data_IF_079387422713
#
_entry.id   IF_079387422713
#
_cell.length_a   1.000
_cell.length_b   1.000
_cell.length_c   1.000
_cell.angle_alpha   90.00
_cell.angle_beta   90.00
_cell.angle_gamma   90.00
#
_symmetry.space_group_name_H-M   'P 1'
#
loop_
_entity.id
_entity.type
_entity.pdbx_description
1 polymer ?
#
# COMPACT_ATOMS: atom_id res chain seq x y z
N UNK A 1 -3.93 17.62 6.01
CA UNK A 1 -3.81 16.38 4.82
C UNK A 1 -4.64 15.11 4.58
N UNK A 2 -5.57 14.85 4.85
CA UNK A 2 -6.54 14.13 4.94
C UNK A 2 -7.85 14.61 3.74
N UNK A 3 -8.10 15.77 4.05
CA UNK A 3 -9.63 16.47 2.79
C UNK A 3 -8.01 16.74 1.15
N UNK A 4 -6.69 16.97 1.34
CA UNK A 4 -5.79 16.88 -0.09
C UNK A 4 -6.07 15.35 -0.74
N UNK A 5 -5.86 14.30 -0.16
CA UNK A 5 -5.84 12.72 -0.29
C UNK A 5 -7.45 12.68 -0.94
N UNK A 6 -8.64 13.16 -0.22
CA UNK A 6 -10.13 13.17 -0.75
C UNK A 6 -10.43 13.98 -2.43
N UNK A 7 -9.76 15.11 -2.42
CA UNK A 7 -9.56 15.82 -3.40
C UNK A 7 -8.87 14.86 -4.70
N UNK A 8 -7.77 14.21 -4.35
CA UNK A 8 -6.74 13.23 -5.31
C UNK A 8 -7.48 12.07 -5.84
N UNK A 9 -8.15 11.58 -4.34
CA UNK A 9 -8.85 10.04 -4.69
C UNK A 9 -10.19 10.29 -5.90
N UNK A 10 -10.80 11.26 -5.76
CA UNK A 10 -11.65 11.52 -6.57
C UNK A 10 -11.59 12.24 -8.15
N UNK A 11 -10.31 11.90 -8.25
CA UNK A 11 -10.15 11.94 -9.88
C UNK A 11 -9.92 10.99 -10.63
N UNK A 12 -9.66 9.74 -10.44
CA UNK A 12 -9.67 8.63 -10.61
C UNK A 12 -11.19 7.77 -9.95
N UNK A 13 -11.13 7.78 -8.69
CA UNK A 13 -12.39 6.98 -8.21
C UNK A 13 -13.62 7.85 -8.53
N UNK A 14 -15.47 7.18 -8.78
CA UNK A 14 -16.17 7.20 -8.83
C UNK A 14 -16.71 7.87 -7.33
N UNK A 15 -17.26 9.12 -7.29
CA UNK A 15 -17.82 9.90 -6.33
C UNK A 15 -19.01 8.72 -5.86
N UNK A 16 -19.90 8.61 -6.62
CA UNK A 16 -20.51 7.60 -6.47
C UNK A 16 -20.83 6.45 -5.53
N UNK A 17 -19.54 5.89 -6.18
CA UNK A 17 -19.37 4.71 -5.70
C UNK A 17 -17.95 4.78 -4.75
N UNK A 18 -17.69 6.01 -3.99
CA UNK A 18 -16.58 5.47 -3.40
C UNK A 18 -17.07 6.37 -1.57
N UNK A 19 -16.71 5.17 -0.65
CA UNK A 19 -16.68 6.22 0.41
C UNK A 19 -15.68 6.36 1.26
N UNK A 20 -15.03 7.59 1.73
CA UNK A 20 -14.02 7.58 2.69
C UNK A 20 -14.14 7.75 4.60
N UNK A 21 -13.68 6.58 4.72
CA UNK A 21 -13.91 6.75 6.45
C UNK A 21 -12.63 6.63 7.42
N UNK A 22 -12.99 7.13 8.35
CA UNK A 22 -11.78 7.29 8.67
C UNK A 22 -11.73 7.15 10.15
N UNK A 23 -10.31 5.68 10.18
CA UNK A 23 -10.45 5.31 11.56
C UNK A 23 -10.16 5.40 12.77
N UNK A 24 -10.88 7.06 13.19
CA UNK A 24 -10.68 7.22 14.61
C UNK A 24 -12.24 7.29 14.86
N UNK A 25 -13.00 7.04 13.76
CA UNK A 25 -14.52 6.65 14.19
C UNK A 25 -14.90 5.18 14.76
N UNK A 26 -13.52 4.18 14.93
CA UNK A 26 -13.48 3.15 15.64
C UNK A 26 -12.21 2.97 16.74
N UNK A 27 -11.43 3.52 16.48
CA UNK A 27 -10.54 3.17 17.10
C UNK A 27 -10.47 3.90 17.81
N UNK A 28 -10.99 5.31 18.51
CA UNK A 28 -11.73 5.98 19.77
C UNK A 28 -12.95 5.79 20.34
N UNK A 29 -13.04 4.31 19.82
CA UNK A 29 -14.09 3.87 20.57
C UNK A 29 -13.83 2.87 21.46
N UNK A 30 -12.37 2.15 20.99
CA UNK A 30 -12.18 1.25 21.20
C UNK A 30 -11.24 1.23 23.05
N UNK A 31 -10.67 2.30 23.35
CA UNK A 31 -10.38 2.92 24.23
C UNK A 31 -9.08 1.90 24.91
N UNK A 32 -8.70 2.23 25.96
CA UNK A 32 -7.51 1.14 26.49
C UNK A 32 -7.75 -0.07 26.79
N UNK A 33 -9.09 -0.52 26.88
CA UNK A 33 -9.85 -2.17 27.32
C UNK A 33 -9.64 -3.04 25.64
N UNK A 34 -10.28 -2.12 24.67
CA UNK A 34 -10.34 -2.17 23.37
C UNK A 34 -8.86 -2.64 23.03
N UNK A 35 -7.65 -1.81 23.15
CA UNK A 35 -6.41 -1.99 21.96
C UNK A 35 -6.07 -3.12 23.15
N UNK A 36 -6.32 -3.11 24.66
CA UNK A 36 -5.71 -4.54 25.13
C UNK A 36 -6.45 -6.16 24.58
N UNK A 37 -7.67 -5.97 24.52
CA UNK A 37 -7.88 -7.20 24.17
C UNK A 37 -7.90 -7.07 22.27
N UNK A 38 -7.87 -5.99 21.79
CA UNK A 38 -7.06 -6.19 20.46
C UNK A 38 -6.04 -6.79 20.40
N UNK A 39 -4.64 -6.38 21.45
CA UNK A 39 -3.32 -6.95 21.26
C UNK A 39 -3.34 -8.27 21.91
N UNK A 40 -4.06 -8.91 22.43
CA UNK A 40 -4.20 -10.32 23.00
C UNK A 40 -4.33 -11.18 22.04
N UNK A 41 -4.97 -10.60 20.89
CA UNK A 41 -5.45 -11.57 19.50
C UNK A 41 -4.30 -12.06 19.00
N UNK A 42 -3.40 -11.28 19.03
CA UNK A 42 -1.99 -11.69 18.19
C UNK A 42 -0.94 -11.71 19.20
N UNK A 43 0.26 -12.43 18.95
CA UNK A 43 1.22 -13.20 19.20
C UNK A 43 2.81 -12.34 19.14
N UNK A 44 3.82 -12.18 19.76
CA UNK A 44 5.25 -11.62 19.51
C UNK A 44 5.91 -12.45 18.57
N UNK A 45 5.85 -13.32 18.54
CA UNK A 45 6.32 -14.81 17.76
C UNK A 45 6.12 -14.36 16.00
N UNK A 46 4.76 -14.29 16.14
CA UNK A 46 3.90 -14.09 14.83
C UNK A 46 4.21 -12.82 14.36
N UNK A 47 4.54 -11.61 15.49
CA UNK A 47 4.73 -10.26 14.62
C UNK A 47 6.52 -9.91 14.26
N UNK A 48 6.94 -10.60 15.04
CA UNK A 48 8.65 -11.49 14.27
C UNK A 48 8.84 -11.87 13.14
N UNK A 49 7.66 -12.28 12.26
CA UNK A 49 7.77 -13.04 11.11
C UNK A 49 8.14 -11.22 9.90
N UNK A 50 7.43 -10.49 10.38
CA UNK A 50 7.64 -9.46 9.83
C UNK A 50 8.88 -8.96 9.46
N UNK A 51 9.62 -9.02 8.45
CA UNK A 51 11.16 -9.17 7.57
C UNK A 51 11.39 -7.76 8.88
N UNK A 52 11.26 -6.35 8.83
CA UNK A 52 11.58 -5.69 9.21
C UNK A 52 12.09 -5.66 10.96
N UNK A 53 10.77 -6.27 11.87
CA UNK A 53 10.86 -6.81 12.56
C UNK A 53 11.68 -7.85 13.28
N UNK A 54 12.07 -8.54 12.36
CA UNK A 54 13.08 -10.00 12.18
C UNK A 54 14.74 -9.71 12.27
N UNK A 55 14.84 -8.80 11.45
CA UNK A 55 15.77 -8.32 10.74
C UNK A 55 16.30 -7.26 12.05
N UNK A 56 15.37 -6.50 12.58
CA UNK A 56 16.18 -5.55 14.01
C UNK A 56 16.03 -6.60 15.00
N UNK A 57 15.38 -7.63 15.47
CA UNK A 57 15.24 -8.46 16.57
C UNK A 57 16.88 -9.21 16.61
N UNK A 58 16.79 -9.94 15.35
CA UNK A 58 18.03 -10.55 15.47
C UNK A 58 19.33 -9.31 15.64
N UNK A 59 19.49 -8.53 14.74
CA UNK A 59 20.29 -7.97 14.78
C UNK A 59 20.63 -6.81 16.56
N UNK A 60 19.90 -7.42 17.57
CA UNK A 60 19.85 -6.52 18.81
C UNK A 60 19.17 -5.26 18.85
N UNK A 61 18.38 -4.61 17.39
CA UNK A 61 17.86 -3.51 17.89
C UNK A 61 16.75 -3.28 18.29
N UNK A 62 16.72 -2.31 18.76
CA UNK A 62 15.27 -1.58 19.51
C UNK A 62 14.21 -2.06 18.77
N UNK A 63 13.01 -2.36 19.17
CA UNK A 63 11.76 -2.29 18.95
C UNK A 63 10.97 -1.72 19.67
N UNK A 64 10.20 -1.13 19.51
CA UNK A 64 9.29 -0.47 20.68
C UNK A 64 7.37 -0.75 20.44
N UNK A 65 7.67 -0.99 21.74
CA UNK A 65 6.23 -1.70 22.10
C UNK A 65 5.04 -1.04 20.90
N UNK A 66 5.09 -0.29 20.89
CA UNK A 66 3.84 0.58 19.65
C UNK A 66 4.15 0.35 18.18
N UNK A 67 5.33 -0.01 17.75
CA UNK A 67 5.40 -0.35 16.45
C UNK A 67 4.41 -2.29 15.79
N UNK A 68 4.65 -2.77 17.32
CA UNK A 68 3.13 -4.05 17.43
C UNK A 68 2.05 -3.74 17.53
N UNK A 69 1.75 -2.60 17.94
CA UNK A 69 0.31 -2.23 17.70
C UNK A 69 -0.27 -1.64 16.36
N UNK A 70 0.61 -0.97 15.86
CA UNK A 70 0.27 -0.78 14.45
C UNK A 70 -0.11 -1.63 13.29
N UNK A 71 0.18 -2.78 13.06
CA UNK A 71 -0.16 -3.64 12.17
C UNK A 71 -1.74 -4.31 13.25
N UNK A 72 -2.25 -4.28 14.30
CA UNK A 72 -3.25 -4.41 14.94
C UNK A 72 -4.08 -3.63 14.48
N UNK A 73 -3.70 -2.30 14.80
CA UNK A 73 -4.75 -1.38 14.81
C UNK A 73 -5.09 -1.27 13.10
N UNK A 74 -3.77 -0.98 11.91
CA UNK A 74 -4.08 -1.06 10.74
C UNK A 74 -5.43 -2.50 10.19
N UNK A 75 -4.97 -3.75 11.07
CA UNK A 75 -6.00 -4.75 10.94
C UNK A 75 -7.64 -4.62 11.16
N UNK A 76 -7.61 -4.30 12.21
CA UNK A 76 -8.87 -3.82 12.72
C UNK A 76 -9.91 -2.87 12.13
N UNK A 77 -9.27 -2.08 11.27
CA UNK A 77 -9.89 -1.23 10.09
C UNK A 77 -10.96 -2.17 9.51
N UNK A 78 -10.12 -3.59 8.85
CA UNK A 78 -11.03 -4.45 8.43
C UNK A 78 -12.49 -5.41 9.14
N UNK A 79 -11.71 -5.27 10.04
CA UNK A 79 -12.93 -5.56 11.44
C UNK A 79 -14.33 -4.95 11.34
N UNK A 80 -13.65 -3.50 11.61
CA UNK A 80 -14.64 -2.33 11.74
C UNK A 80 -15.51 -1.75 10.48
N UNK A 81 -14.89 -2.11 9.01
CA UNK A 81 -15.50 -2.43 8.08
C UNK A 81 -15.81 -3.51 7.49
N UNK A 82 -15.84 -4.51 7.77
CA UNK A 82 -16.65 -5.99 7.12
C UNK A 82 -16.06 -6.11 6.13
N UNK A 83 -14.19 -6.01 5.85
CA UNK A 83 -14.08 -5.28 4.50
C UNK A 83 -14.00 -7.68 3.50
N UNK A 84 -14.69 -7.31 2.54
CA UNK A 84 -14.55 -8.53 1.69
C UNK A 84 -13.52 -8.47 1.03
N UNK A 85 -12.75 -7.38 0.26
CA UNK A 85 -11.64 -7.64 -0.20
C UNK A 85 -10.57 -6.32 -0.37
N UNK A 86 -9.57 -6.44 0.62
CA UNK A 86 -8.82 -5.45 0.63
C UNK A 86 -7.51 -5.50 -0.48
N UNK A 87 -7.40 -4.20 -0.87
CA UNK A 87 -5.97 -4.06 -1.83
C UNK A 87 -4.83 -3.37 -1.33
N UNK A 88 -3.88 -3.45 -1.49
CA UNK A 88 -2.76 -2.51 -0.89
C UNK A 88 -1.27 -3.01 -1.65
N UNK A 89 -0.19 -2.42 -1.30
CA UNK A 89 1.24 -2.82 -1.87
C UNK A 89 1.52 -4.24 -1.70
N UNK A 90 2.76 -4.59 -1.95
CA UNK A 90 3.32 -5.58 -1.56
C UNK A 90 3.78 -5.87 -0.39
N UNK A 91 4.66 -4.71 -0.15
CA UNK A 91 5.34 -4.01 1.32
C UNK A 91 4.34 -4.03 2.18
N UNK A 92 2.40 -4.53 2.22
CA UNK A 92 1.44 -3.92 2.96
C UNK A 92 0.95 -5.44 3.43
N UNK A 93 1.40 -6.50 2.51
CA UNK A 93 0.58 -8.01 2.90
C UNK A 93 0.85 -8.66 4.09
N UNK A 94 1.74 -8.16 5.03
CA UNK A 94 2.00 -8.80 6.38
C UNK A 94 0.60 -8.07 7.21
N UNK A 95 0.72 -7.07 6.86
CA UNK A 95 -0.45 -5.95 7.77
C UNK A 95 -2.03 -6.15 7.03
N UNK A 96 -2.02 -6.91 5.83
CA UNK A 96 -3.26 -6.88 4.93
C UNK A 96 -3.70 -8.51 5.85
N UNK A 97 -2.96 -9.72 5.67
CA UNK A 97 -2.89 -10.65 6.47
C UNK A 97 -3.18 -10.92 7.94
N UNK A 98 -2.92 -9.91 8.67
CA UNK A 98 -3.01 -9.20 10.07
C UNK A 98 -4.25 -8.86 9.98
N UNK A 99 -5.24 -8.38 9.00
CA UNK A 99 -6.69 -8.09 9.27
C UNK A 99 -7.84 -8.53 8.80
N UNK A 100 -6.86 -9.86 7.82
CA UNK A 100 -7.66 -10.97 7.39
C UNK A 100 -7.63 -12.57 8.62
N UNK A 101 -6.75 -12.24 9.65
CA UNK A 101 -6.41 -13.17 10.77
C UNK A 101 -7.68 -12.34 12.13
N UNK A 102 -7.79 -11.15 11.62
CA UNK A 102 -8.73 -10.16 12.93
C UNK A 102 -9.52 -10.85 13.01
N UNK A 103 -10.29 -10.91 11.86
CA UNK A 103 -11.74 -10.84 10.72
C UNK A 103 -12.01 -12.31 11.69
N UNK A 104 -11.51 -13.39 11.54
CA UNK A 104 -11.29 -14.59 11.59
C UNK A 104 -12.15 -14.92 13.44
N UNK A 105 -10.72 -13.80 14.02
CA UNK A 105 -10.90 -13.79 15.64
C UNK A 105 -12.36 -13.04 16.13
N UNK A 106 -13.07 -12.09 14.99
CA UNK A 106 -14.27 -11.81 15.54
C UNK A 106 -15.19 -12.03 14.93
N UNK A 107 -15.22 -13.28 14.08
CA UNK A 107 -16.12 -14.69 13.82
C UNK A 107 -16.70 -13.69 12.18
N UNK A 108 -15.59 -12.90 11.98
CA UNK A 108 -16.10 -12.31 10.15
C UNK A 108 -15.76 -13.63 9.08
N UNK A 109 -16.22 -13.35 8.22
CA UNK A 109 -15.75 -14.15 7.04
C UNK A 109 -14.39 -13.54 6.30
N UNK A 110 -13.12 -14.13 6.51
CA UNK A 110 -11.67 -13.59 6.07
C UNK A 110 -11.93 -12.82 4.79
N UNK A 111 -11.50 -11.88 4.88
CA UNK A 111 -11.26 -11.31 3.35
C UNK A 111 -10.52 -11.47 2.13
N UNK A 112 -10.58 -11.41 1.46
CA UNK A 112 -9.86 -11.70 -0.16
C UNK A 112 -8.38 -10.49 0.14
N UNK A 113 -7.20 -11.03 0.08
CA UNK A 113 -6.01 -9.73 0.26
C UNK A 113 -5.33 -9.49 -1.43
N UNK A 114 -5.84 -8.54 -1.74
CA UNK A 114 -5.08 -8.52 -3.70
C UNK A 114 -4.04 -7.77 -2.92
N UNK A 115 -2.74 -8.18 -3.44
CA UNK A 115 -1.38 -7.28 -3.52
C UNK A 115 -0.89 -7.06 -5.20
N UNK A 116 -0.56 -5.49 -5.12
CA UNK A 116 0.23 -5.30 -6.92
C UNK A 116 1.71 -4.56 -5.98
N UNK A 117 2.50 -4.94 -6.82
CA UNK A 117 3.96 -3.85 -7.06
C UNK A 117 4.11 -3.23 -6.42
N UNK A 118 5.09 -2.39 -6.16
CA UNK A 118 5.47 -1.19 -5.93
C UNK A 118 5.37 -0.59 -6.89
N UNK A 119 5.20 0.69 -6.93
CA UNK A 119 5.80 1.59 -8.23
C UNK A 119 6.87 2.25 -7.91
N UNK A 120 7.72 2.23 -8.31
CA UNK A 120 9.18 3.01 -8.29
C UNK A 120 8.89 4.35 -8.76
N UNK A 121 9.92 5.39 -7.92
CA UNK A 121 9.41 6.64 -8.57
C UNK A 121 10.66 7.12 -9.20
N UNK A 122 10.88 8.26 -10.06
CA UNK A 122 11.75 9.14 -11.03
C UNK A 122 12.82 9.01 -11.31
N UNK A 123 13.56 8.05 -9.64
CA UNK A 123 14.72 7.90 -9.37
C UNK A 123 14.60 6.09 -9.51
N UNK A 124 14.00 5.23 -10.82
CA UNK A 124 13.71 3.90 -10.88
C UNK A 124 14.29 3.12 -9.97
N UNK A 125 14.54 3.51 -8.40
CA UNK A 125 15.17 2.75 -7.13
C UNK A 125 13.90 2.45 -5.81
N UNK A 126 13.55 4.03 -5.51
CA UNK A 126 12.95 3.67 -4.90
C UNK A 126 11.03 4.12 -4.69
N UNK A 127 10.77 3.25 -3.70
CA UNK A 127 8.83 3.61 -3.47
C UNK A 127 8.77 5.28 -3.80
N UNK A 128 7.97 5.17 -5.12
CA UNK A 128 7.05 6.65 -5.24
C UNK A 128 6.75 7.47 -4.17
N UNK A 129 6.98 8.61 -4.03
CA UNK A 129 6.39 9.45 -2.46
C UNK A 129 6.62 10.79 -2.60
N UNK A 130 5.80 11.44 -2.34
CA UNK A 130 5.93 12.89 -1.63
C UNK A 130 7.01 12.94 -0.87
N UNK A 131 7.44 12.58 0.05
CA UNK A 131 8.53 12.52 0.96
C UNK A 131 10.02 12.08 0.43
N UNK A 132 9.88 11.88 -0.53
CA UNK A 132 11.26 11.47 -1.24
C UNK A 132 11.30 12.51 -2.43
N UNK A 133 10.40 13.23 -2.91
CA UNK A 133 10.38 14.25 -4.35
C UNK A 133 10.78 13.58 -5.25
N UNK A 134 10.33 12.10 -5.70
CA UNK A 134 10.29 11.39 -6.71
C UNK A 134 8.98 11.03 -7.44
N UNK A 135 7.99 11.88 -7.17
CA UNK A 135 6.81 11.43 -7.14
C UNK A 135 6.08 12.08 -8.60
N UNK A 136 5.32 11.79 -9.50
CA UNK A 136 4.04 12.48 -10.25
C UNK A 136 2.82 12.64 -9.63
N UNK A 137 2.76 13.76 -9.11
CA UNK A 137 1.31 13.88 -8.71
C UNK A 137 0.22 13.85 -9.81
N UNK A 138 -1.05 13.76 -9.30
CA UNK A 138 -2.04 13.03 -9.89
C UNK A 138 -2.71 14.34 -10.40
N UNK A 139 -2.54 15.87 -9.87
CA UNK A 139 -2.72 16.69 -9.73
C UNK A 139 -2.05 17.81 -10.48
N UNK A 140 -0.70 17.70 -11.13
CA UNK A 140 0.39 18.39 -11.35
C UNK A 140 -0.37 18.94 -12.72
N UNK A 141 -0.12 20.35 -13.38
CA UNK A 141 -0.02 20.37 -14.45
C UNK A 141 0.59 19.65 -15.09
N UNK A 142 -0.57 19.28 -16.87
CA UNK A 142 -0.03 18.54 -17.86
C UNK A 142 1.58 18.42 -18.36
N UNK A 143 1.75 19.63 -18.76
CA UNK A 143 3.12 19.87 -19.70
C UNK A 143 4.07 19.35 -18.49
N UNK A 144 4.02 19.74 -16.63
CA UNK A 144 5.31 18.73 -15.69
C UNK A 144 5.11 17.70 -16.18
N UNK A 145 3.76 17.20 -15.84
CA UNK A 145 4.16 15.48 -15.45
C UNK A 145 4.58 14.87 -17.29
N UNK A 146 3.94 15.74 -18.37
CA UNK A 146 4.86 14.93 -19.18
C UNK A 146 6.05 15.15 -19.31
N UNK A 147 6.91 16.43 -19.11
CA UNK A 147 8.52 16.48 -18.94
C UNK A 147 8.97 15.20 -18.19
N UNK A 148 7.94 15.37 -17.11
CA UNK A 148 8.63 13.90 -15.69
C UNK A 148 8.85 12.95 -16.54
N UNK A 149 8.06 12.57 -17.39
CA UNK A 149 7.26 11.22 -17.84
C UNK A 149 8.62 10.55 -18.67
N UNK A 150 8.45 12.19 -19.53
CA UNK A 150 9.78 11.84 -20.67
C UNK A 150 11.07 12.12 -19.83
N UNK A 151 12.04 12.09 -18.89
CA UNK A 151 12.90 12.20 -18.43
C UNK A 151 12.98 11.17 -17.24
N UNK A 152 12.18 10.47 -17.68
CA UNK A 152 12.65 8.76 -16.69
C UNK A 152 13.60 7.84 -17.75
N UNK A 153 14.70 6.68 -17.30
CA UNK A 153 14.98 6.08 -17.69
C UNK A 153 14.51 5.11 -18.70
N UNK A 154 15.09 4.49 -19.82
CA UNK A 154 14.21 3.46 -20.54
C UNK A 154 13.89 1.61 -19.81
N UNK A 155 14.76 1.89 -18.48
CA UNK A 155 14.64 0.68 -17.61
C UNK A 155 13.23 0.73 -17.05
N UNK A 156 13.11 2.26 -16.79
CA UNK A 156 12.28 2.60 -15.70
C UNK A 156 10.60 2.96 -16.29
N UNK A 157 11.10 3.13 -17.80
CA UNK A 157 9.74 3.22 -18.62
C UNK A 157 9.08 1.70 -18.66
N UNK A 158 9.83 0.68 -19.38
CA UNK A 158 9.66 -0.51 -19.11
C UNK A 158 8.56 -0.84 -18.02
N UNK A 159 9.35 -0.79 -16.61
CA UNK A 159 8.21 -1.21 -15.53
C UNK A 159 6.63 -0.14 -15.57
N UNK A 160 6.90 1.06 -16.08
CA UNK A 160 6.01 1.78 -15.90
C UNK A 160 4.91 1.88 -17.01
N UNK A 161 5.28 0.46 -18.05
CA UNK A 161 4.34 0.95 -19.02
C UNK A 161 3.69 -0.65 -18.57
N UNK A 162 4.82 -2.20 -18.20
CA UNK A 162 4.06 -3.24 -17.01
C UNK A 162 2.94 -2.56 -15.42
N UNK A 163 3.22 -1.75 -14.96
CA UNK A 163 2.47 -1.08 -14.35
C UNK A 163 1.13 -0.54 -14.07
N UNK A 164 1.16 0.38 -15.18
CA UNK A 164 0.40 1.88 -15.51
C UNK A 164 -0.62 1.83 -16.56
N UNK A 165 -0.08 1.17 -17.67
CA UNK A 165 -0.57 0.62 -18.90
C UNK A 165 -1.57 0.01 -19.13
N UNK A 166 -2.42 0.06 -20.13
CA UNK A 166 -3.32 -1.11 -20.53
C UNK A 166 -3.10 -1.85 -21.57
N UNK A 167 -1.55 -1.50 -22.17
CA UNK A 167 -1.06 -2.13 -23.51
C UNK A 167 -0.85 -3.72 -22.57
N UNK A 168 -1.59 -4.79 -23.26
CA UNK A 168 -1.35 -6.03 -23.25
C UNK A 168 0.40 -6.15 -23.21
N UNK A 169 0.70 -7.79 -22.19
CA UNK A 169 1.98 -8.06 -21.85
C UNK A 169 3.00 -8.55 -23.44
N UNK A 170 2.16 -8.87 -24.10
CA UNK A 170 2.86 -9.19 -25.48
C UNK A 170 2.97 -8.46 -26.12
N UNK A 171 2.32 -6.93 -26.48
CA UNK A 171 2.95 -5.95 -27.29
C UNK A 171 3.56 -5.37 -26.37
N UNK A 172 3.87 -5.06 -25.28
CA UNK A 172 5.13 -4.29 -24.12
C UNK A 172 6.54 -4.98 -24.97
N UNK A 173 6.42 -6.63 -24.99
CA UNK A 173 7.37 -7.27 -25.71
C UNK A 173 7.64 -6.99 -27.10
N UNK A 174 6.98 -6.75 -27.68
CA UNK A 174 6.82 -6.65 -29.05
C UNK A 174 7.78 -5.00 -29.14
N UNK A 175 7.24 -4.01 -28.27
CA UNK A 175 8.11 -2.49 -28.61
C UNK A 175 9.65 -2.68 -28.16
N UNK A 176 9.57 -3.52 -26.58
CA UNK A 176 11.16 -3.96 -26.09
C UNK A 176 12.27 -4.55 -27.64
N UNK A 177 12.03 -5.53 -28.13
CA UNK A 177 12.20 -5.99 -29.19
C UNK A 177 12.43 -4.73 -30.39
N UNK A 178 11.37 -4.31 -30.67
CA UNK A 178 11.71 -3.51 -31.92
C UNK A 178 12.58 -1.98 -31.38
N UNK A 179 12.41 -1.67 -30.01
CA UNK A 179 13.38 -0.91 -29.47
C UNK A 179 15.40 -1.08 -29.88
N UNK A 180 15.21 -2.85 -29.34
CA UNK A 180 16.56 -3.61 -28.91
C UNK A 180 17.12 -3.17 -30.92
N UNK A 181 16.35 -3.53 -31.42
CA UNK A 181 16.55 -3.62 -33.10
C UNK A 181 16.61 -2.06 -33.99
N UNK A 182 16.54 -0.94 -33.46
CA UNK A 182 16.70 -0.02 -33.43
C UNK A 182 15.68 0.95 -34.20
N UNK A 183 14.63 -0.04 -34.01
CA UNK A 183 13.63 0.81 -35.08
C UNK A 183 12.84 1.03 -34.12
#
# INVERSE_FOLDING_TARGET
>A
NAKTYEKQVYKILKKDLTEIKFNSEWCDKLGADGLIGLASKYNVARMLERDDFNKRFTSNKSIAIHEFLYPLVQGYDSVALEVDVECGGTDQKFNLLVGRELQRDYGQEPQVVITVPILEGLDGVKKMSKSLDNYIAIDEDPDDMFGKIMSISDELMWRWFELLSFIPEEEIAKLKTEMDSGK
#
